data_IF_948175392324
#
_entry.id   IF_948175392324
#
_cell.length_a   1.000
_cell.length_b   1.000
_cell.length_c   1.000
_cell.angle_alpha   90.00
_cell.angle_beta   90.00
_cell.angle_gamma   90.00
#
_symmetry.space_group_name_H-M   'P 1'
#
loop_
_entity.id
_entity.type
_entity.pdbx_description
1 polymer ?
#
# COMPACT_ATOMS: atom_id res chain seq x y z
N UNK A 1 -5.65 5.33 -16.60
CA UNK A 1 -5.53 4.87 -15.63
C UNK A 1 -4.36 4.41 -15.15
N UNK A 2 -3.12 4.16 -14.51
CA UNK A 2 -2.55 3.09 -13.98
C UNK A 2 -2.61 2.07 -13.27
N UNK A 3 -1.76 1.23 -12.84
CA UNK A 3 -2.30 -0.53 -12.50
C UNK A 3 -1.16 -0.98 -12.19
N UNK A 4 -0.88 -1.53 -10.55
CA UNK A 4 -0.19 -1.79 -9.88
C UNK A 4 -0.60 -3.27 -8.83
N UNK A 5 0.40 -3.98 -9.23
CA UNK A 5 0.44 -5.37 -8.01
C UNK A 5 0.67 -4.89 -6.76
N UNK A 6 0.01 -5.37 -5.87
CA UNK A 6 0.40 -5.42 -3.93
C UNK A 6 0.46 -6.83 -3.54
N UNK A 7 1.93 -6.81 -3.66
CA UNK A 7 2.69 -7.84 -3.23
C UNK A 7 2.15 -7.98 -1.76
N UNK A 8 1.61 -9.45 -1.14
CA UNK A 8 1.06 -9.67 0.11
C UNK A 8 1.57 -11.13 0.29
N UNK A 9 3.13 -10.99 0.32
CA UNK A 9 3.08 -12.99 0.66
C UNK A 9 2.87 -13.55 2.26
N UNK A 10 1.90 -14.33 1.87
CA UNK A 10 1.15 -15.26 3.39
C UNK A 10 1.80 -16.00 3.04
N UNK A 11 1.43 -16.79 4.53
CA UNK A 11 1.81 -18.44 4.73
C UNK A 11 1.35 -18.65 5.90
N UNK A 12 0.57 -20.30 6.30
CA UNK A 12 0.53 -20.72 7.24
C UNK A 12 1.65 -21.58 7.89
N UNK A 13 2.43 -21.97 7.10
CA UNK A 13 3.30 -23.20 6.95
C UNK A 13 4.81 -22.63 6.66
N UNK A 14 5.54 -22.20 8.05
CA UNK A 14 6.85 -21.49 8.10
C UNK A 14 7.94 -22.52 7.09
N UNK A 15 7.81 -23.51 7.00
CA UNK A 15 8.84 -24.38 5.73
C UNK A 15 8.13 -24.35 4.49
N UNK A 16 7.59 -23.41 4.08
CA UNK A 16 7.52 -22.77 2.93
C UNK A 16 7.73 -21.42 2.86
N UNK A 17 8.11 -20.76 3.88
CA UNK A 17 9.08 -19.57 3.78
C UNK A 17 9.60 -19.33 2.50
N UNK A 18 10.21 -19.57 2.06
CA UNK A 18 11.33 -19.73 0.72
C UNK A 18 10.63 -19.64 -0.27
N UNK A 19 10.21 -20.97 -0.45
CA UNK A 19 9.58 -21.01 -1.53
C UNK A 19 8.18 -20.01 -2.04
N UNK A 20 7.94 -19.19 -0.94
CA UNK A 20 6.53 -17.98 -0.88
C UNK A 20 7.27 -16.98 -1.36
N UNK A 21 8.74 -16.27 -0.66
CA UNK A 21 9.58 -15.68 -1.09
C UNK A 21 9.64 -15.52 -2.46
N UNK A 22 10.52 -16.50 -2.68
CA UNK A 22 11.12 -16.83 -4.37
C UNK A 22 9.31 -16.66 -5.30
N UNK A 23 8.80 -17.16 -5.01
CA UNK A 23 7.35 -16.50 -5.69
C UNK A 23 6.82 -15.84 -6.02
N UNK A 24 7.07 -14.40 -4.64
CA UNK A 24 6.72 -13.25 -4.62
C UNK A 24 7.69 -12.27 -5.49
N UNK A 25 8.84 -12.91 -5.41
CA UNK A 25 9.68 -12.27 -6.57
C UNK A 25 9.41 -12.32 -7.79
N UNK A 26 9.34 -13.45 -8.32
CA UNK A 26 8.78 -14.02 -9.49
C UNK A 26 7.74 -13.51 -10.08
N UNK A 27 6.82 -12.97 -9.16
CA UNK A 27 5.63 -12.21 -9.11
C UNK A 27 5.77 -10.47 -9.59
N UNK A 28 6.86 -10.42 -8.60
CA UNK A 28 7.32 -8.97 -9.15
C UNK A 28 7.90 -8.90 -10.95
N UNK A 29 8.76 -9.68 -11.05
CA UNK A 29 9.57 -9.36 -12.37
C UNK A 29 8.41 -9.85 -13.27
N UNK A 30 7.70 -10.45 -13.30
CA UNK A 30 6.79 -11.23 -14.08
C UNK A 30 5.50 -9.45 -14.43
N UNK A 31 5.64 -8.84 -13.03
CA UNK A 31 4.64 -7.46 -13.11
C UNK A 31 5.68 -6.12 -14.38
N UNK A 32 6.68 -6.32 -13.83
CA UNK A 32 7.96 -5.77 -14.43
C UNK A 32 8.15 -6.29 -15.75
N UNK A 33 8.07 -7.18 -16.22
CA UNK A 33 7.66 -7.59 -17.56
C UNK A 33 7.40 -7.31 -18.72
N UNK A 34 5.69 -7.27 -17.82
CA UNK A 34 4.29 -7.13 -18.52
C UNK A 34 4.13 -5.64 -18.62
N UNK A 35 4.78 -4.86 -18.23
CA UNK A 35 4.75 -3.43 -18.27
C UNK A 35 3.73 -3.10 -17.49
N UNK A 36 3.05 -3.35 -15.96
CA UNK A 36 2.71 -2.82 -14.62
C UNK A 36 3.57 -1.29 -14.44
N UNK A 37 2.62 -0.54 -14.12
CA UNK A 37 2.86 0.68 -13.67
C UNK A 37 4.26 0.68 -12.25
N UNK A 38 3.28 -0.02 -11.39
CA UNK A 38 3.63 -0.11 -10.15
C UNK A 38 3.70 -1.45 -8.94
N UNK A 39 4.96 -1.66 -8.10
CA UNK A 39 4.73 -2.90 -7.38
C UNK A 39 4.94 -2.31 -5.73
N UNK A 40 3.80 -2.59 -4.88
CA UNK A 40 3.46 -2.57 -4.04
C UNK A 40 3.90 -3.55 -2.88
N UNK A 41 4.30 -3.08 -2.00
CA UNK A 41 4.47 -3.70 -0.87
C UNK A 41 3.17 -3.08 0.81
N UNK A 42 3.32 -4.40 1.13
CA UNK A 42 2.61 -3.89 2.37
C UNK A 42 3.96 -4.17 3.73
N UNK A 43 3.82 -3.87 5.16
CA UNK A 43 4.19 -3.90 5.92
C UNK A 43 2.88 -4.78 7.01
N UNK A 44 3.60 -5.89 7.71
CA UNK A 44 2.78 -6.55 8.62
C UNK A 44 3.98 -7.15 9.91
N UNK A 45 3.79 -7.33 10.64
CA UNK A 45 5.00 -7.80 11.95
C UNK A 45 3.96 -8.84 12.19
N UNK A 46 4.63 -10.21 13.29
CA UNK A 46 4.14 -10.92 14.37
C UNK A 46 3.16 -10.92 14.06
N UNK A 47 1.95 -11.35 12.89
CA UNK A 47 0.98 -11.81 12.53
C UNK A 47 0.95 -13.25 12.31
N UNK A 48 2.60 -14.27 12.21
CA UNK A 48 2.23 -15.47 12.10
C UNK A 48 2.27 -15.83 10.44
N UNK A 49 1.82 -15.21 9.50
CA UNK A 49 1.11 -15.22 8.67
C UNK A 49 2.40 -14.52 7.34
N UNK A 50 2.08 -12.89 7.38
CA UNK A 50 3.43 -12.18 6.89
C UNK A 50 4.75 -12.70 6.69
N UNK A 51 5.32 -13.41 5.10
CA UNK A 51 6.33 -14.05 5.10
C UNK A 51 7.64 -12.94 5.22
N UNK A 52 7.55 -11.61 5.08
CA UNK A 52 8.70 -10.64 5.14
C UNK A 52 8.31 -9.84 6.12
N UNK A 53 9.05 -9.44 7.19
CA UNK A 53 9.00 -8.44 8.26
C UNK A 53 9.38 -7.27 8.10
N UNK A 54 10.69 -7.16 7.08
CA UNK A 54 11.29 -5.84 6.49
C UNK A 54 10.77 -5.61 5.06
N UNK A 55 9.59 -4.80 4.88
CA UNK A 55 9.25 -4.58 3.19
C UNK A 55 10.57 -3.60 2.51
N UNK A 56 11.99 -2.69 3.32
CA UNK A 56 12.63 -2.01 2.33
C UNK A 56 13.57 -2.76 2.33
N UNK A 57 14.14 -3.81 3.17
CA UNK A 57 15.09 -5.23 2.49
C UNK A 57 14.59 -5.79 1.33
N UNK A 58 13.45 -6.04 1.28
CA UNK A 58 12.60 -7.09 0.28
C UNK A 58 12.40 -5.65 -0.99
N UNK A 59 12.18 -5.15 -0.85
CA UNK A 59 11.90 -3.44 -1.95
C UNK A 59 13.32 -3.56 -2.44
N UNK A 60 14.74 -3.69 -1.61
CA UNK A 60 15.68 -3.32 -2.26
C UNK A 60 16.10 -4.69 -3.02
N UNK A 61 15.85 -5.54 -3.00
CA UNK A 61 15.80 -6.85 -3.35
C UNK A 61 15.41 -6.90 -5.13
N UNK A 62 13.96 -6.08 -4.77
CA UNK A 62 13.20 -6.56 -6.22
C UNK A 62 13.77 -5.23 -6.78
N UNK A 63 14.15 -3.80 -6.48
CA UNK A 63 14.84 -2.43 -6.98
C UNK A 63 16.35 -3.60 -8.32
N UNK A 64 16.63 -4.35 -7.73
CA UNK A 64 18.03 -5.18 -8.56
C UNK A 64 17.25 -5.69 -9.83
N UNK A 65 16.41 -6.88 -9.36
CA UNK A 65 15.40 -7.34 -10.19
C UNK A 65 14.50 -6.77 -11.13
N UNK A 66 14.36 -5.88 -11.13
CA UNK A 66 12.99 -5.18 -12.17
C UNK A 66 13.76 -3.77 -12.30
N UNK A 67 13.20 -3.43 -13.29
CA UNK A 67 13.88 -2.02 -14.46
C UNK A 67 12.62 -1.31 -14.82
N UNK A 68 11.69 -1.26 -14.80
CA UNK A 68 10.57 -0.25 -14.86
C UNK A 68 9.81 0.09 -14.48
N UNK A 69 9.08 -0.56 -13.39
CA UNK A 69 7.73 -0.46 -12.66
C UNK A 69 8.22 0.44 -11.42
N UNK A 70 7.68 1.17 -10.77
CA UNK A 70 7.66 2.15 -9.55
C UNK A 70 7.77 0.96 -8.63
N UNK A 71 8.50 0.85 -7.25
CA UNK A 71 8.49 0.16 -5.96
C UNK A 71 7.77 1.59 -5.23
N UNK A 72 6.57 0.97 -4.64
CA UNK A 72 5.76 1.51 -3.50
C UNK A 72 5.61 0.67 -2.50
N UNK A 73 5.27 1.61 -1.11
CA UNK A 73 4.69 1.03 0.19
C UNK A 73 3.71 1.03 0.24
N UNK A 74 2.74 0.51 0.77
CA UNK A 74 1.79 1.06 1.07
C UNK A 74 0.50 -0.14 2.40
N UNK A 75 1.47 0.56 3.78
CA UNK A 75 2.30 1.81 3.58
C UNK A 75 3.22 1.56 4.76
N UNK A 76 4.22 1.94 4.84
CA UNK A 76 5.54 1.83 5.85
C UNK A 76 4.81 2.14 7.10
N UNK A 77 5.01 1.19 8.12
CA UNK A 77 4.54 1.46 9.42
C UNK A 77 5.43 2.63 10.17
N UNK A 78 5.34 3.94 9.89
CA UNK A 78 6.60 4.87 10.18
C UNK A 78 7.15 4.55 11.36
N UNK A 79 5.75 5.00 12.46
CA UNK A 79 6.12 4.80 13.85
C UNK A 79 7.11 3.63 14.28
N UNK A 80 7.03 2.58 13.98
CA UNK A 80 7.60 1.46 14.56
C UNK A 80 8.88 2.00 14.09
N UNK A 81 9.62 2.70 12.92
CA UNK A 81 11.13 3.01 12.85
C UNK A 81 11.68 4.55 13.55
N UNK A 82 13.02 4.38 13.43
CA UNK A 82 13.88 5.56 13.94
C UNK A 82 13.66 6.34 12.99
N UNK A 83 13.61 7.66 12.68
CA UNK A 83 12.94 8.34 11.50
C UNK A 83 14.42 8.95 10.66
N UNK A 84 15.39 8.80 11.70
CA UNK A 84 17.08 8.96 10.64
C UNK A 84 17.61 7.65 10.02
N UNK A 85 17.13 6.44 10.66
CA UNK A 85 17.52 5.57 9.73
C UNK A 85 17.05 4.79 8.74
N UNK A 86 15.16 5.68 8.77
CA UNK A 86 14.21 5.30 7.67
C UNK A 86 14.39 6.45 6.82
N UNK A 87 15.04 7.31 6.60
CA UNK A 87 15.64 8.43 5.88
C UNK A 87 16.58 7.97 4.90
N UNK A 88 17.24 7.17 5.80
CA UNK A 88 18.94 7.05 5.27
C UNK A 88 18.37 5.80 4.49
N UNK A 89 17.04 5.02 4.85
CA UNK A 89 16.91 3.57 3.96
C UNK A 89 16.65 4.23 2.85
N UNK A 90 15.50 4.53 2.85
CA UNK A 90 14.80 5.25 1.66
C UNK A 90 15.30 6.11 0.98
N UNK A 91 16.12 6.97 1.04
CA UNK A 91 17.14 8.01 0.23
C UNK A 91 17.84 6.78 -0.38
N UNK A 92 18.67 5.33 0.36
CA UNK A 92 19.53 4.47 -0.10
C UNK A 92 18.57 4.08 -1.44
N UNK A 93 17.62 3.74 -1.09
CA UNK A 93 16.67 2.71 -2.04
C UNK A 93 16.13 3.54 -3.52
N UNK A 94 16.26 5.11 -3.10
CA UNK A 94 15.78 5.51 -3.91
C UNK A 94 16.91 5.61 -4.99
N UNK A 95 18.39 6.19 -4.21
CA UNK A 95 19.25 6.00 -5.88
C UNK A 95 19.59 4.69 -6.45
N UNK A 96 19.06 3.22 -5.67
CA UNK A 96 19.26 2.04 -6.20
C UNK A 96 18.21 1.59 -7.02
N UNK A 97 17.10 2.35 -7.10
CA UNK A 97 15.65 1.99 -7.94
C UNK A 97 16.05 3.10 -9.09
N UNK A 98 17.06 4.08 -9.20
CA UNK A 98 16.99 4.92 -10.08
C UNK A 98 15.72 5.99 -9.87
N UNK A 99 15.15 6.25 -8.86
CA UNK A 99 14.25 7.32 -8.87
C UNK A 99 12.47 6.57 -9.31
N UNK A 100 12.94 5.28 -8.70
CA UNK A 100 11.21 5.12 -9.20
C UNK A 100 10.52 4.33 -7.81
N UNK A 101 10.81 5.15 -6.82
CA UNK A 101 10.34 4.99 -5.22
C UNK A 101 8.96 5.82 -5.02
N UNK A 102 8.09 5.16 -4.21
CA UNK A 102 6.84 5.46 -4.07
C UNK A 102 6.47 5.40 -2.56
N UNK A 103 6.51 6.41 -1.75
CA UNK A 103 6.89 5.85 0.04
C UNK A 103 5.01 6.14 0.26
N UNK A 104 4.80 4.85 0.55
CA UNK A 104 3.52 5.55 1.62
C UNK A 104 4.07 5.87 3.31
N UNK A 105 3.39 6.55 3.65
CA UNK A 105 4.21 6.62 5.05
C UNK A 105 2.66 6.40 5.69
N UNK A 106 2.61 5.84 6.87
CA UNK A 106 1.40 5.28 8.26
C UNK A 106 1.67 5.39 9.52
N UNK A 107 0.80 5.22 10.20
CA UNK A 107 0.85 5.14 11.76
C UNK A 107 0.71 3.75 11.85
N UNK A 108 0.43 2.37 10.85
CA UNK A 108 -0.05 1.37 10.79
C UNK A 108 -1.99 1.31 11.20
N UNK A 109 -2.20 -0.12 11.43
CA UNK A 109 -3.75 0.14 11.60
C UNK A 109 -3.59 -0.17 13.43
N UNK A 110 -4.77 0.33 14.19
CA UNK A 110 -4.90 1.06 15.40
C UNK A 110 -5.21 -1.00 15.94
N UNK A 111 -5.75 -1.65 15.10
CA UNK A 111 -5.89 -3.05 15.63
C UNK A 111 -4.88 -4.25 15.40
N UNK A 112 -3.78 -3.84 15.18
CA UNK A 112 -2.75 -4.47 14.90
C UNK A 112 -1.52 -3.92 15.95
N UNK A 113 -2.29 -3.83 17.70
CA UNK A 113 -1.43 -3.60 18.99
C UNK A 113 -0.45 -4.50 18.65
N UNK A 114 -0.51 -5.70 18.58
CA UNK A 114 0.94 -7.02 18.83
C UNK A 114 1.73 -6.46 18.03
N UNK A 115 1.56 -5.45 16.88
CA UNK A 115 3.02 -4.70 16.23
C UNK A 115 3.61 -4.02 16.92
N UNK A 116 3.13 -3.07 18.24
CA UNK A 116 3.76 -1.86 18.72
C UNK A 116 4.08 -2.46 19.97
N UNK A 117 3.59 -3.58 20.37
CA UNK A 117 3.94 -4.27 22.07
C UNK A 117 4.90 -5.47 21.13
N UNK A 118 4.99 -5.65 20.08
CA UNK A 118 6.17 -6.38 19.54
C UNK A 118 7.88 -5.61 19.44
N UNK A 119 7.84 -4.55 19.14
CA UNK A 119 8.39 -3.80 19.17
C UNK A 119 8.96 -3.06 20.58
N UNK A 120 7.98 -3.11 21.50
CA UNK A 120 8.35 -2.52 22.60
C UNK A 120 7.76 -0.78 22.91
N UNK A 121 6.84 -0.71 22.02
CA UNK A 121 6.12 0.38 21.99
C UNK A 121 4.99 0.74 22.23
N UNK A 122 4.10 1.84 22.68
CA UNK A 122 2.94 2.38 22.91
C UNK A 122 1.87 2.63 21.57
N UNK A 123 1.17 1.76 21.36
CA UNK A 123 0.22 1.60 19.96
C UNK A 123 -0.67 2.59 20.26
N UNK A 124 -0.68 3.57 21.48
CA UNK A 124 -1.77 4.73 21.79
C UNK A 124 -0.93 6.21 21.37
N UNK A 125 0.48 6.01 21.33
CA UNK A 125 1.86 6.99 21.04
C UNK A 125 1.96 7.29 19.21
N UNK A 126 1.23 5.92 19.01
CA UNK A 126 1.47 5.86 17.30
C UNK A 126 1.04 6.61 16.26
N UNK A 127 0.32 8.02 16.21
CA UNK A 127 -0.59 8.55 15.74
C UNK A 127 0.74 10.00 16.01
N UNK A 128 1.16 10.31 17.10
CA UNK A 128 1.85 11.44 17.59
C UNK A 128 3.82 11.06 17.17
N UNK A 129 3.73 9.85 17.31
CA UNK A 129 5.26 9.09 16.70
C UNK A 129 5.47 9.55 15.08
N UNK A 130 4.23 8.96 14.18
CA UNK A 130 4.13 8.74 13.00
C UNK A 130 4.64 10.58 12.95
N UNK A 131 3.54 11.69 13.38
CA UNK A 131 3.82 12.81 12.56
C UNK A 131 5.26 13.57 13.16
N UNK A 132 5.92 13.34 14.04
CA UNK A 132 7.04 13.96 14.84
C UNK A 132 8.34 13.12 13.97
N UNK A 133 7.63 11.60 13.82
CA UNK A 133 9.05 10.75 12.62
C UNK A 133 9.09 11.42 11.08
N UNK A 134 7.74 11.83 9.99
CA UNK A 134 7.48 12.27 9.30
C UNK A 134 8.54 13.58 8.78
N UNK A 135 8.17 14.53 10.23
CA UNK A 135 9.07 15.95 10.59
C UNK A 135 10.37 16.05 9.87
N UNK A 136 10.63 14.79 11.10
CA UNK A 136 12.24 14.71 10.92
C UNK A 136 12.83 13.97 9.67
N UNK A 137 12.13 13.12 8.70
CA UNK A 137 12.30 12.56 7.70
C UNK A 137 12.84 13.25 6.53
N UNK A 138 11.72 14.29 6.51
CA UNK A 138 11.65 15.69 5.85
C UNK A 138 12.87 16.80 5.52
N UNK A 139 13.22 16.74 7.24
CA UNK A 139 13.92 17.65 7.82
C UNK A 139 15.71 17.13 6.85
N UNK A 140 15.62 15.68 7.37
CA UNK A 140 16.92 14.55 6.80
C UNK A 140 17.00 14.64 5.53
N UNK A 141 16.18 14.73 4.65
CA UNK A 141 16.47 14.53 3.26
C UNK A 141 16.82 15.80 2.52
N UNK A 142 16.70 16.51 3.08
CA UNK A 142 17.63 18.34 2.94
C UNK A 142 19.30 17.89 2.45
N UNK A 143 19.25 17.33 3.03
CA UNK A 143 21.02 16.36 3.23
C UNK A 143 21.96 17.53 4.21
N UNK A 144 20.98 18.65 5.00
CA UNK A 144 21.61 19.70 5.79
C UNK A 144 21.61 19.25 7.02
N UNK A 145 22.80 19.84 7.95
CA UNK A 145 22.67 19.63 9.45
C UNK A 145 21.07 20.48 10.04
N UNK A 146 20.85 19.50 11.03
CA UNK A 146 19.66 20.17 11.65
C UNK A 146 19.45 20.05 13.26
N UNK A 147 18.85 20.18 13.93
CA UNK A 147 19.16 19.87 15.43
C UNK A 147 17.46 19.54 15.80
N UNK A 148 16.77 18.65 16.28
CA UNK A 148 15.30 18.61 16.93
C UNK A 148 15.04 18.53 18.23
N UNK A 149 14.50 18.87 18.68
CA UNK A 149 13.97 18.32 20.22
C UNK A 149 12.15 18.30 20.27
N UNK A 150 12.06 16.96 19.99
CA UNK A 150 10.52 16.64 20.20
C UNK A 150 10.07 15.69 21.25
N UNK A 151 8.63 15.25 21.21
CA UNK A 151 8.38 14.34 22.20
C UNK A 151 9.27 12.86 22.46
N UNK A 152 9.74 12.32 21.39
CA UNK A 152 9.99 10.70 21.22
C UNK A 152 11.45 10.95 20.76
N UNK A 153 12.03 11.94 19.99
CA UNK A 153 13.55 12.25 19.62
C UNK A 153 13.96 13.79 20.12
N UNK A 154 15.21 13.61 20.52
CA UNK A 154 16.06 14.37 20.43
C UNK A 154 17.59 14.69 20.00
N UNK A 155 17.45 14.97 18.83
CA UNK A 155 18.51 14.77 17.47
C UNK A 155 19.57 15.62 17.23
N UNK A 156 20.57 15.71 17.23
CA UNK A 156 21.71 16.28 16.40
C UNK A 156 22.37 15.74 15.47
N UNK A 157 21.71 16.02 14.11
CA UNK A 157 22.24 15.71 13.07
C UNK A 157 23.17 16.17 12.35
N UNK A 158 24.50 15.96 11.65
CA UNK A 158 25.46 16.88 10.78
C UNK A 158 25.01 16.69 9.44
N UNK A 159 24.19 16.05 9.15
CA UNK A 159 23.89 15.74 7.66
C UNK A 159 23.56 14.41 7.60
N UNK A 160 22.64 14.33 6.19
CA UNK A 160 22.29 13.11 5.63
C UNK A 160 22.72 12.57 4.22
N UNK A 161 23.61 11.24 4.00
CA UNK A 161 24.23 11.01 2.67
C UNK A 161 23.63 9.54 2.72
N UNK A 162 23.40 9.00 1.71
CA UNK A 162 23.00 9.72 0.11
C UNK A 162 21.76 10.65 0.48
N UNK A 163 21.20 11.57 0.29
CA UNK A 163 20.13 12.18 0.36
C UNK A 163 19.04 11.76 -1.50
N UNK A 164 17.85 12.15 -0.95
CA UNK A 164 17.16 11.29 -2.18
C UNK A 164 17.74 11.83 -3.51
N UNK A 165 17.82 10.39 -4.31
CA UNK A 165 18.06 10.33 -5.85
C UNK A 165 16.82 11.31 -6.34
N UNK A 166 15.32 11.27 -6.22
CA UNK A 166 14.19 12.38 -6.24
C UNK A 166 14.40 13.40 -5.92
N UNK A 167 14.64 14.57 -6.77
CA UNK A 167 14.22 15.99 -6.00
C UNK A 167 13.12 16.39 -6.29
N UNK A 168 12.41 17.17 -4.84
CA UNK A 168 13.42 17.31 -3.03
C UNK A 168 13.21 16.31 -2.77
N UNK A 169 12.60 15.16 -3.18
CA UNK A 169 12.44 13.45 -2.64
C UNK A 169 11.40 12.65 -3.48
N UNK A 170 11.16 11.53 -3.09
CA UNK A 170 10.54 10.63 -3.88
C UNK A 170 9.03 10.74 -3.30
N UNK A 171 8.05 10.81 -4.30
CA UNK A 171 6.24 10.91 -3.99
C UNK A 171 6.22 10.04 -2.97
N UNK A 172 5.44 10.94 -2.02
CA UNK A 172 4.88 10.72 -0.48
C UNK A 172 3.28 10.70 -0.48
N UNK A 173 2.93 9.34 -0.05
CA UNK A 173 1.42 9.11 0.17
C UNK A 173 1.16 8.63 1.10
N UNK A 174 0.02 9.09 1.83
CA UNK A 174 -0.54 8.93 2.88
C UNK A 174 -1.55 8.13 2.71
N UNK A 175 -1.80 6.74 3.55
CA UNK A 175 -3.36 6.01 3.48
C UNK A 175 -3.96 6.53 4.52
N UNK A 176 -5.28 6.67 3.69
CA UNK A 176 -6.57 7.26 4.74
C UNK A 176 -7.68 5.86 4.70
N UNK A 177 -8.44 5.98 5.72
CA UNK A 177 -9.34 4.75 5.84
C UNK A 177 -11.04 5.47 6.96
N UNK A 178 -10.72 6.95 6.94
CA UNK A 178 -11.73 7.64 6.96
C UNK A 178 -11.89 8.76 6.38
N UNK A 179 -13.66 9.23 6.68
CA UNK A 179 -14.03 10.21 5.90
C UNK A 179 -13.39 11.97 6.45
N UNK A 180 -12.99 12.05 7.32
CA UNK A 180 -12.64 12.77 8.40
C UNK A 180 -10.90 13.08 7.57
N UNK A 181 -10.34 11.90 7.57
CA UNK A 181 -8.67 12.00 7.43
C UNK A 181 -8.66 12.20 5.62
N UNK A 182 -9.46 11.65 4.96
CA UNK A 182 -9.72 11.73 3.63
C UNK A 182 -9.62 13.58 3.29
N UNK A 183 -10.69 13.98 4.21
CA UNK A 183 -11.00 15.54 3.90
C UNK A 183 -9.53 16.21 4.59
N UNK A 184 -9.48 15.88 5.32
CA UNK A 184 -8.06 16.60 5.91
C UNK A 184 -6.39 16.39 5.29
N UNK A 185 -6.54 15.08 4.67
CA UNK A 185 -5.40 15.06 3.69
C UNK A 185 -5.40 16.11 2.53
N UNK A 186 -7.09 16.54 2.13
CA UNK A 186 -7.06 17.16 0.73
C UNK A 186 -6.88 18.84 1.34
N UNK A 187 -7.28 19.25 2.88
CA UNK A 187 -6.57 20.56 3.30
C UNK A 187 -5.67 20.96 3.33
N UNK A 188 -4.61 19.52 3.50
CA UNK A 188 -3.12 19.92 3.59
C UNK A 188 -2.51 19.58 2.35
N UNK A 189 -3.33 19.44 1.11
CA UNK A 189 -2.55 18.68 -0.39
C UNK A 189 -1.65 17.84 -0.17
N UNK A 190 -2.27 16.46 0.83
CA UNK A 190 -1.24 15.25 0.68
C UNK A 190 -2.20 14.27 -0.23
N UNK A 191 -0.99 13.47 -0.89
CA UNK A 191 -1.64 12.52 -2.25
C UNK A 191 -2.15 11.15 -1.09
N UNK A 192 -3.21 10.64 -1.69
CA UNK A 192 -3.72 9.79 -1.14
C UNK A 192 -3.57 7.80 -1.56
N UNK A 193 -3.41 7.05 -0.18
CA UNK A 193 -4.01 5.53 -0.85
C UNK A 193 -4.81 5.21 -0.19
N UNK A 194 -5.89 4.93 -1.14
CA UNK A 194 -7.67 4.72 -0.73
C UNK A 194 -7.77 2.93 -0.46
N UNK A 195 -7.68 2.46 1.14
CA UNK A 195 -8.21 1.11 1.68
C UNK A 195 -9.37 0.69 0.66
N UNK A 196 -9.40 -0.75 0.28
CA UNK A 196 -10.24 -1.35 -0.37
C UNK A 196 -11.71 -0.79 0.10
N UNK A 197 -12.66 -0.81 -0.65
CA UNK A 197 -13.98 -0.52 -0.91
C UNK A 197 -14.94 -0.66 -2.29
N UNK A 198 -15.63 -0.42 -2.11
CA UNK A 198 -17.09 0.11 -3.36
C UNK A 198 -16.43 1.11 -3.75
N UNK A 199 -16.62 1.16 -5.29
CA UNK A 199 -16.49 2.32 -6.56
C UNK A 199 -17.47 3.30 -5.70
N UNK A 200 -18.60 3.43 -5.28
CA UNK A 200 -19.60 4.53 -5.10
C UNK A 200 -19.09 5.01 -3.97
N UNK A 201 -18.38 4.35 -2.59
CA UNK A 201 -17.33 4.98 -1.45
C UNK A 201 -16.16 5.70 -1.98
N UNK A 202 -15.62 5.17 -3.11
CA UNK A 202 -14.32 6.02 -3.65
C UNK A 202 -15.10 7.09 -4.26
N UNK A 203 -16.19 7.21 -5.41
CA UNK A 203 -16.47 8.71 -5.43
C UNK A 203 -16.77 9.54 -4.06
N UNK A 204 -17.43 8.89 -3.29
CA UNK A 204 -17.52 9.93 -2.01
C UNK A 204 -16.46 10.30 -1.49
N UNK A 205 -15.57 9.59 -1.39
CA UNK A 205 -14.15 9.84 -0.15
C UNK A 205 -13.31 11.01 -1.45
N UNK A 206 -13.20 10.36 -2.90
CA UNK A 206 -12.45 11.81 -3.88
C UNK A 206 -13.10 12.82 -4.01
N UNK A 207 -14.37 12.99 -3.96
CA UNK A 207 -15.48 14.24 -3.26
C UNK A 207 -15.06 14.87 -2.15
N UNK A 208 -14.66 14.34 -1.20
CA UNK A 208 -14.03 15.20 -0.05
C UNK A 208 -13.23 15.54 -0.18
N UNK A 209 -12.05 14.60 -0.40
CA UNK A 209 -10.50 15.00 -0.97
C UNK A 209 -10.93 15.94 -1.84
N UNK A 210 -11.27 16.81 -2.81
CA UNK A 210 -12.00 17.90 -3.44
C UNK A 210 -11.96 18.63 -2.81
N UNK A 211 -12.88 18.41 -2.43
CA UNK A 211 -13.02 19.66 -1.13
C UNK A 211 -12.35 20.21 -0.17
N UNK A 212 -11.92 19.13 0.64
CA UNK A 212 -10.76 19.99 1.07
C UNK A 212 -9.44 20.47 0.65
N UNK A 213 -8.99 20.16 -1.04
CA UNK A 213 -8.16 20.85 -1.67
C UNK A 213 -8.61 22.47 -2.15
N UNK A 214 -10.40 22.48 -2.43
CA UNK A 214 -10.61 23.72 -2.14
C UNK A 214 -10.69 24.21 -1.21
N UNK A 215 -10.69 23.95 -0.23
CA UNK A 215 -10.78 24.85 1.33
C UNK A 215 -9.65 25.14 1.39
N UNK A 216 -8.44 24.81 1.27
CA UNK A 216 -6.95 24.89 1.22
C UNK A 216 -6.62 25.79 0.06
N UNK A 217 -7.15 26.35 -0.59
CA UNK A 217 -7.23 26.83 -2.31
C UNK A 217 -6.35 26.40 -3.16
N UNK A 218 -6.45 25.48 -3.55
CA UNK A 218 -6.44 24.95 -4.93
C UNK A 218 -7.41 25.08 -5.70
N UNK A 219 -6.81 25.18 -7.12
CA UNK A 219 -7.31 25.43 -8.17
C UNK A 219 -8.17 24.16 -8.52
N UNK A 220 -8.59 23.95 -9.73
CA UNK A 220 -9.06 23.35 -10.43
C UNK A 220 -8.13 22.07 -11.06
N UNK A 221 -7.28 22.95 -11.80
CA UNK A 221 -6.37 22.23 -12.71
C UNK A 221 -5.40 21.33 -11.62
N UNK A 222 -5.07 21.50 -10.30
CA UNK A 222 -4.06 21.37 -9.28
C UNK A 222 -5.24 20.52 -8.31
N UNK A 223 -6.22 20.79 -8.52
CA UNK A 223 -7.07 19.60 -7.82
C UNK A 223 -7.43 18.41 -9.14
N UNK A 224 -7.33 18.60 -10.33
CA UNK A 224 -7.26 17.60 -11.33
C UNK A 224 -6.23 16.75 -11.11
N UNK A 225 -5.16 17.73 -11.38
CA UNK A 225 -3.60 17.06 -10.69
C UNK A 225 -3.10 15.74 -9.43
N UNK A 226 -4.12 16.31 -8.44
CA UNK A 226 -3.88 15.78 -7.19
C UNK A 226 -4.57 14.20 -7.40
N UNK A 227 -6.00 14.39 -7.96
CA UNK A 227 -6.63 13.00 -7.86
C UNK A 227 -6.33 12.12 -8.80
N UNK A 228 -5.86 12.78 -9.76
CA UNK A 228 -5.35 11.92 -10.71
C UNK A 228 -3.87 11.30 -10.31
N UNK A 229 -3.68 11.43 -9.32
CA UNK A 229 -2.53 10.72 -8.42
C UNK A 229 -2.89 9.78 -6.96
N UNK A 230 -4.61 9.57 -7.01
CA UNK A 230 -5.01 8.64 -5.78
C UNK A 230 -4.47 7.44 -6.92
N UNK A 231 -4.14 6.27 -5.78
CA UNK A 231 -4.28 4.87 -5.90
C UNK A 231 -5.46 4.45 -4.97
N UNK A 232 -6.02 3.41 -5.33
CA UNK A 232 -6.95 2.46 -4.37
C UNK A 232 -6.79 1.19 -4.73
N UNK A 233 -6.98 0.76 -3.64
CA UNK A 233 -6.71 -0.98 -3.68
C UNK A 233 -8.31 -1.50 -4.05
N UNK A 234 -7.49 -2.59 -4.60
CA UNK A 234 -8.63 -3.53 -4.84
C UNK A 234 -8.15 -5.10 -5.18
N UNK A 235 -8.53 -6.14 -3.98
CA UNK A 235 -8.41 -7.30 -4.52
C UNK A 235 -8.78 -7.68 -5.97
N UNK A 236 -7.94 -8.29 -6.94
CA UNK A 236 -8.28 -9.21 -7.70
C UNK A 236 -7.99 -10.14 -8.84
N UNK A 237 -9.57 -11.12 -9.07
CA UNK A 237 -9.03 -12.04 -10.12
C UNK A 237 -9.89 -12.01 -10.95
N UNK A 238 -8.86 -12.12 -12.26
CA UNK A 238 -9.53 -12.28 -13.81
C UNK A 238 -9.66 -13.64 -14.08
N UNK A 239 -10.40 -14.24 -14.32
CA UNK A 239 -10.91 -15.75 -15.15
C UNK A 239 -10.78 -15.59 -16.56
N UNK A 240 -10.76 -16.47 -17.19
CA UNK A 240 -11.11 -17.11 -18.62
C UNK A 240 -12.62 -16.18 -18.76
N UNK A 241 -13.61 -16.32 -18.00
CA UNK A 241 -14.34 -16.63 -17.76
C UNK A 241 -15.25 -16.33 -16.54
N UNK A 242 -16.30 -15.26 -16.30
CA UNK A 242 -16.77 -15.22 -15.06
C UNK A 242 -17.53 -16.25 -14.52
N UNK A 243 -17.80 -17.42 -14.71
CA UNK A 243 -18.18 -18.67 -13.95
C UNK A 243 -16.61 -19.48 -13.98
N UNK A 244 -15.25 -19.00 -14.15
CA UNK A 244 -14.16 -19.28 -13.51
C UNK A 244 -13.60 -18.42 -12.25
N UNK A 245 -13.68 -17.27 -12.67
CA UNK A 245 -13.68 -16.78 -11.69
C UNK A 245 -14.72 -16.61 -10.65
N UNK A 246 -15.52 -17.01 -10.81
CA UNK A 246 -16.45 -17.47 -9.17
C UNK A 246 -15.98 -18.49 -8.43
N UNK A 247 -15.98 -19.81 -9.69
CA UNK A 247 -14.77 -20.94 -8.98
C UNK A 247 -13.72 -20.79 -8.65
N UNK A 248 -13.00 -20.28 -8.95
CA UNK A 248 -11.34 -20.06 -8.54
C UNK A 248 -11.18 -18.86 -7.54
N UNK A 249 -11.20 -17.94 -7.93
CA UNK A 249 -10.92 -16.42 -7.06
C UNK A 249 -12.03 -15.86 -5.99
N UNK A 250 -13.45 -16.55 -6.20
CA UNK A 250 -14.36 -16.26 -5.33
C UNK A 250 -13.74 -16.95 -3.66
N UNK A 251 -13.99 -18.21 -4.15
CA UNK A 251 -13.37 -19.39 -2.72
C UNK A 251 -11.60 -18.54 -2.13
N UNK A 252 -11.27 -18.57 -2.72
CA UNK A 252 -9.55 -17.99 -2.43
C UNK A 252 -9.58 -16.44 -1.59
N UNK A 253 -10.37 -15.58 -2.40
CA UNK A 253 -10.61 -14.15 -1.22
C UNK A 253 -11.47 -14.49 0.30
N UNK A 254 -12.46 -15.28 -0.42
CA UNK A 254 -13.23 -15.67 1.10
C UNK A 254 -12.34 -16.00 1.98
N UNK A 255 -11.84 -17.37 1.49
CA UNK A 255 -10.99 -18.09 3.08
C UNK A 255 -9.44 -16.59 3.04
N UNK A 256 -9.12 -16.03 2.02
CA UNK A 256 -8.08 -14.90 2.51
C UNK A 256 -9.08 -14.06 3.30
N UNK A 257 -10.20 -13.49 3.88
CA UNK A 257 -11.06 -12.79 4.38
C UNK A 257 -11.11 -13.84 5.93
N UNK A 258 -11.46 -14.95 5.69
CA UNK A 258 -12.10 -15.16 6.76
C UNK A 258 -10.43 -16.13 7.75
N UNK A 259 -9.30 -16.00 7.01
CA UNK A 259 -8.45 -16.59 7.84
C UNK A 259 -7.90 -15.14 8.52
N UNK A 260 -7.77 -13.70 8.04
CA UNK A 260 -6.95 -12.77 8.54
C UNK A 260 -8.10 -12.20 9.72
N UNK A 261 -9.25 -12.52 9.32
CA UNK A 261 -10.25 -12.35 10.69
C UNK A 261 -10.34 -12.89 11.71
N UNK A 262 -10.00 -14.31 11.25
CA UNK A 262 -9.70 -15.61 12.55
C UNK A 262 -8.32 -14.86 13.79
N UNK A 263 -7.51 -14.89 13.05
CA UNK A 263 -6.24 -14.17 13.83
C UNK A 263 -6.46 -12.81 14.68
N UNK A 264 -6.92 -12.19 13.65
CA UNK A 264 -6.91 -10.77 14.54
C UNK A 264 -7.93 -10.99 15.62
N UNK A 265 -8.85 -11.59 15.25
CA UNK A 265 -10.19 -12.47 16.36
C UNK A 265 -9.35 -12.79 17.81
N UNK A 266 -8.40 -13.37 17.57
CA UNK A 266 -7.91 -14.54 18.71
C UNK A 266 -6.74 -13.22 19.23
N UNK A 267 -5.99 -12.33 18.42
CA UNK A 267 -5.22 -11.47 19.45
C UNK A 267 -6.42 -10.85 19.96
N UNK A 268 -7.26 -10.09 19.45
CA UNK A 268 -8.38 -9.54 19.62
C UNK A 268 -9.00 -9.83 21.60
N UNK A 269 -9.26 -11.21 21.77
CA UNK A 269 -9.71 -11.96 22.24
C UNK A 269 -8.91 -12.18 23.90
N UNK A 270 -7.89 -12.21 23.33
CA UNK A 270 -6.65 -12.51 24.24
C UNK A 270 -6.06 -11.09 25.11
N UNK A 271 -6.72 -9.72 24.56
CA UNK A 271 -6.38 -8.25 24.99
C UNK A 271 -8.12 -7.28 25.40
N UNK A 272 -9.16 -8.34 25.21
CA UNK A 272 -10.72 -8.05 25.63
C UNK A 272 -10.84 -6.57 24.66
N UNK A 273 -9.98 -6.48 23.86
CA UNK A 273 -10.31 -5.74 22.61
C UNK A 273 -11.74 -5.69 22.08
N UNK A 274 -12.74 -5.01 22.46
CA UNK A 274 -14.31 -5.14 21.40
C UNK A 274 -13.93 -4.49 20.10
N UNK A 275 -14.06 -4.79 18.71
CA UNK A 275 -14.46 -3.32 17.42
C UNK A 275 -15.41 -4.05 17.53
N UNK A 276 -16.60 -2.59 17.00
CA UNK A 276 -17.13 -3.01 15.76
C UNK A 276 -17.40 -3.77 14.52
N UNK A 277 -18.44 -4.52 14.70
CA UNK A 277 -19.00 -5.58 13.49
C UNK A 277 -18.42 -4.62 12.38
N UNK A 278 -18.93 -3.80 11.95
CA UNK A 278 -19.02 -2.86 10.84
C UNK A 278 -17.70 -2.80 9.77
N UNK A 279 -16.60 -3.71 9.86
CA UNK A 279 -15.37 -3.41 9.20
C UNK A 279 -14.52 -4.56 8.62
N UNK A 280 -15.76 -5.56 8.83
CA UNK A 280 -15.17 -7.08 7.62
C UNK A 280 -15.14 -6.07 6.52
N UNK A 281 -13.75 -6.56 5.64
CA UNK A 281 -13.63 -6.14 3.94
C UNK A 281 -15.00 -6.75 3.72
N UNK A 282 -15.83 -6.12 2.63
CA UNK A 282 -16.65 -6.77 2.26
C UNK A 282 -16.18 -7.53 1.02
N UNK A 283 -17.13 -7.98 0.45
CA UNK A 283 -16.83 -8.37 -1.30
C UNK A 283 -17.22 -7.42 -1.75
N UNK A 284 -17.20 -5.84 -1.63
CA UNK A 284 -17.04 -4.82 -2.43
C UNK A 284 -15.93 -4.34 -3.06
N UNK A 285 -14.62 -4.83 -2.51
CA UNK A 285 -13.44 -4.22 -2.67
C UNK A 285 -12.83 -5.55 -3.95
N UNK A 286 -13.59 -6.40 -4.09
CA UNK A 286 -13.25 -7.67 -4.58
C UNK A 286 -13.18 -7.59 -6.03
N UNK A 287 -12.83 -7.41 -7.46
CA UNK A 287 -13.27 -7.71 -8.69
C UNK A 287 -12.76 -8.92 -9.04
N UNK A 288 -13.68 -9.55 -9.36
CA UNK A 288 -13.69 -10.76 -9.67
C UNK A 288 -14.39 -10.86 -10.87
N UNK A 289 -14.19 -11.73 -12.03
CA UNK A 289 -14.57 -11.59 -13.45
C UNK A 289 -13.72 -12.15 -14.31
N UNK A 290 -14.85 -12.19 -15.55
CA UNK A 290 -14.33 -11.86 -16.95
C UNK A 290 -13.24 -10.49 -17.38
N UNK A 291 -12.48 -10.74 -18.29
CA UNK A 291 -11.99 -9.76 -18.98
C UNK A 291 -13.00 -8.55 -19.05
N UNK A 292 -13.74 -8.90 -19.87
CA UNK A 292 -15.19 -7.50 -19.76
C UNK A 292 -15.84 -7.19 -18.51
N UNK A 293 -16.01 -7.77 -17.49
CA UNK A 293 -16.41 -7.49 -16.04
C UNK A 293 -15.50 -6.71 -15.36
N UNK A 294 -14.40 -7.20 -15.19
CA UNK A 294 -13.49 -6.54 -14.60
C UNK A 294 -12.91 -5.07 -14.93
N UNK A 295 -12.80 -5.16 -16.50
CA UNK A 295 -13.04 -3.65 -17.54
C UNK A 295 -13.86 -2.57 -17.05
N UNK A 296 -15.01 -3.54 -17.24
CA UNK A 296 -15.98 -2.21 -16.93
C UNK A 296 -16.12 -1.61 -15.20
N UNK A 297 -15.68 -2.53 -14.47
CA UNK A 297 -15.37 -1.85 -12.92
C UNK A 297 -14.65 -1.10 -13.04
N UNK A 298 -13.46 -1.27 -13.52
CA UNK A 298 -12.02 -0.18 -13.45
C UNK A 298 -12.86 1.15 -14.62
N UNK A 299 -13.43 0.86 -15.51
CA UNK A 299 -13.67 2.31 -16.20
C UNK A 299 -14.56 3.01 -15.41
N UNK A 300 -15.39 2.25 -14.13
CA UNK A 300 -16.10 2.98 -13.20
C UNK A 300 -14.87 3.96 -12.43
N UNK A 301 -14.37 3.46 -12.03
CA UNK A 301 -13.11 3.81 -11.31
C UNK A 301 -12.53 5.19 -11.70
N UNK A 302 -12.14 4.76 -13.61
CA UNK A 302 -11.17 6.28 -14.59
C UNK A 302 -12.13 7.26 -14.73
N UNK A 303 -13.41 7.29 -14.30
CA UNK A 303 -14.44 7.71 -14.66
C UNK A 303 -14.68 8.66 -13.27
N UNK A 304 -13.80 8.63 -12.25
CA UNK A 304 -13.90 9.31 -10.69
C UNK A 304 -12.90 10.52 -11.15
N UNK A 305 -11.91 9.71 -11.80
CA UNK A 305 -10.49 10.46 -12.36
C UNK A 305 -8.96 10.21 -10.93
N UNK A 306 -9.34 9.11 -10.76
CA UNK A 306 -8.12 8.31 -9.68
C UNK A 306 -7.27 8.10 -10.69
N UNK A 307 -6.18 8.18 -10.30
CA UNK A 307 -4.32 7.94 -10.77
C UNK A 307 -3.87 6.51 -11.03
N UNK A 308 -4.52 5.69 -10.33
CA UNK A 308 -4.09 4.30 -10.49
C UNK A 308 -5.42 3.34 -9.28
N UNK A 309 -4.85 1.44 -10.14
CA UNK A 309 -5.52 0.85 -8.58
C UNK A 309 -4.61 0.14 -7.98
N UNK A 310 -3.88 -0.18 -6.92
CA UNK A 310 -3.27 -0.79 -6.45
C UNK A 310 -4.45 -2.25 -5.97
N UNK A 311 -3.54 -3.34 -6.80
CA UNK A 311 -4.31 -4.73 -6.90
C UNK A 311 -3.48 -5.55 -6.40
N UNK A 312 -4.50 -6.56 -5.64
CA UNK A 312 -3.65 -7.52 -4.86
C UNK A 312 -4.31 -8.96 -5.94
N UNK A 313 -3.23 -9.53 -6.75
CA UNK A 313 -3.69 -10.43 -7.47
C UNK A 313 -3.66 -11.90 -6.68
N UNK A 314 -2.20 -11.80 -5.23
CA UNK A 314 -2.27 -13.22 -4.78
C UNK A 314 -3.35 -13.25 -3.85
N UNK A 315 -4.02 -14.07 -3.95
CA UNK A 315 -5.64 -13.90 -3.02
C UNK A 315 -4.82 -15.05 -1.94
N UNK A 316 -4.63 -14.36 -0.78
CA UNK A 316 -3.83 -15.66 0.54
C UNK A 316 -2.81 -16.68 0.04
N UNK A 317 -3.07 -17.66 0.07
CA UNK A 317 -2.12 -18.99 -0.40
C UNK A 317 -2.29 -19.52 -1.86
N UNK A 318 -3.09 -18.65 -2.99
CA UNK A 318 -3.26 -18.88 -4.37
C UNK A 318 -1.97 -19.70 -4.71
N UNK A 319 -1.51 -20.63 -5.72
CA UNK A 319 -0.62 -20.87 -6.30
C UNK A 319 -0.03 -19.83 -7.16
N UNK A 320 1.57 -19.65 -7.39
CA UNK A 320 2.13 -18.72 -8.55
C UNK A 320 1.39 -18.81 -9.88
N UNK A 321 1.25 -19.88 -9.82
CA UNK A 321 0.80 -20.26 -11.43
C UNK A 321 -0.85 -19.96 -11.92
N UNK A 322 -1.61 -19.96 -10.55
CA UNK A 322 -2.76 -19.45 -11.17
C UNK A 322 -2.74 -17.76 -11.11
N UNK A 323 -1.82 -17.44 -9.97
CA UNK A 323 -1.48 -15.89 -9.90
C UNK A 323 -1.25 -15.16 -11.28
N UNK A 324 -0.17 -15.59 -11.61
CA UNK A 324 0.40 -15.71 -12.52
C UNK A 324 -0.38 -15.54 -13.13
N UNK A 325 -1.59 -16.49 -14.53
CA UNK A 325 -2.26 -16.17 -14.92
C UNK A 325 -3.39 -15.01 -15.41
N UNK A 326 -3.48 -15.00 -14.37
CA UNK A 326 -4.96 -14.08 -13.86
C UNK A 326 -4.07 -12.21 -14.33
N UNK A 327 -2.92 -12.48 -13.60
CA UNK A 327 -2.00 -11.14 -14.11
C UNK A 327 -1.89 -10.91 -15.65
N UNK A 328 -1.18 -12.28 -16.13
CA UNK A 328 -0.99 -12.24 -17.88
C UNK A 328 -2.52 -11.88 -18.42
N UNK A 329 -3.46 -12.48 -18.10
CA UNK A 329 -4.52 -12.10 -18.91
C UNK A 329 -5.49 -11.01 -18.32
N UNK A 330 -4.89 -10.01 -17.17
CA UNK A 330 -5.17 -8.58 -16.97
C UNK A 330 -4.77 -7.61 -17.61
N UNK A 331 -2.87 -7.93 -17.94
CA UNK A 331 -2.29 -7.02 -18.13
C UNK A 331 -2.77 -6.94 -20.29
N UNK A 332 -2.94 -8.27 -20.92
CA UNK A 332 -3.23 -8.67 -22.09
C UNK A 332 -4.66 -8.22 -22.88
N UNK A 333 -5.68 -8.07 -21.63
CA UNK A 333 -6.90 -8.32 -22.38
C UNK A 333 -7.66 -7.36 -21.44
N UNK A 334 -7.31 -6.50 -20.49
CA UNK A 334 -7.88 -5.95 -19.47
C UNK A 334 -6.88 -4.39 -19.41
N UNK A 335 -6.50 -4.38 -19.17
CA UNK A 335 -5.32 -2.96 -18.96
C UNK A 335 -5.48 -2.69 -20.18
N UNK A 336 -5.37 -2.79 -21.31
CA UNK A 336 -5.81 -2.30 -22.77
C UNK A 336 -6.34 -1.42 -22.54
N UNK A 337 -7.51 -1.30 -22.42
CA UNK A 337 -8.98 -1.19 -22.19
C UNK A 337 -9.27 0.45 -21.55
N UNK A 338 -8.63 0.42 -20.38
CA UNK A 338 -8.91 1.25 -19.32
C UNK A 338 -7.45 1.99 -19.18
N UNK A 339 -6.35 2.07 -19.68
CA UNK A 339 -5.31 2.94 -19.40
C UNK A 339 -6.04 3.89 -20.47
#
# INVERSE_FOLDING_TARGET
MKFGNFLFPESRDPTRDGAVLDDTVREAELCDRLGMDAIWLSEHHFDGNSVYGDPLMFATALAMRTTRAALGFAVIQTSLYHPIHLAEQLALLDHLSKGRLLVGLGRGTFFNIYEYEGFGLDADEAQARFEEAEQIILKAWTGEGFEHRGRFWNLRVHGLRPTPFTKPHPTIYRSSSSDQSVFEHGRQGRLLLLNPQSNAVTRQRVELYRRGLREAGFDDAAIAAHVGRIWVWRSIYVGATDAEAEAVGRPAFVKMIEYRGSLRQEIRRARGVILSPDRAPGLEGFLCGSPATVAANLAELADIGIGGALMQFRLGGMPYETTAASIERFMATVAPQVR
#
